data_IF_954194298641
#
_entry.id   IF_954194298641
#
_cell.length_a   1.000
_cell.length_b   1.000
_cell.length_c   1.000
_cell.angle_alpha   90.00
_cell.angle_beta   90.00
_cell.angle_gamma   90.00
#
_symmetry.space_group_name_H-M   'P 1'
#
loop_
_entity.id
_entity.type
_entity.pdbx_description
1 polymer ?
#
# COMPACT_ATOMS: atom_id res chain seq x y z
N UNK A 1 13.18 8.26 -0.72
CA UNK A 1 12.73 9.35 -0.66
C UNK A 1 11.85 10.19 0.40
N UNK A 2 12.35 11.90 -0.15
CA UNK A 2 11.92 12.47 1.08
C UNK A 2 10.74 13.17 0.78
N UNK A 3 10.04 12.39 1.56
CA UNK A 3 8.47 12.30 1.31
C UNK A 3 7.54 14.16 1.85
N UNK A 4 8.69 14.48 2.61
CA UNK A 4 8.22 16.17 3.17
C UNK A 4 8.06 17.15 2.29
N UNK A 5 9.18 16.92 1.27
CA UNK A 5 9.34 17.54 0.08
C UNK A 5 8.16 17.61 -0.77
N UNK A 6 7.24 16.79 -0.71
CA UNK A 6 6.16 16.74 -1.65
C UNK A 6 4.88 17.55 -1.36
N UNK A 7 3.81 17.54 -1.91
CA UNK A 7 2.21 18.50 -1.59
C UNK A 7 1.27 17.34 -1.46
N UNK A 8 1.11 18.06 -0.20
CA UNK A 8 -0.58 17.10 0.33
C UNK A 8 -1.03 16.12 -0.98
N UNK A 9 -1.68 16.75 -2.46
CA UNK A 9 -2.50 16.25 -3.18
C UNK A 9 -1.52 14.99 -3.47
N UNK A 10 0.14 15.28 -4.02
CA UNK A 10 0.80 14.21 -4.39
C UNK A 10 1.11 12.88 -3.63
N UNK A 11 1.13 13.40 -2.37
CA UNK A 11 1.36 11.81 -1.39
C UNK A 11 -0.16 11.11 -1.30
N UNK A 12 -1.55 11.75 -1.84
CA UNK A 12 -2.52 11.08 -1.66
C UNK A 12 -2.66 10.23 -2.58
N UNK A 13 -2.41 11.09 -3.68
CA UNK A 13 -1.99 9.96 -5.04
C UNK A 13 -0.86 9.11 -5.34
N UNK A 14 -0.51 9.68 -4.86
CA UNK A 14 0.75 8.34 -4.73
C UNK A 14 0.48 7.15 -3.77
N UNK A 15 -0.19 7.40 -2.43
CA UNK A 15 -0.81 6.34 -1.75
C UNK A 15 -2.09 5.81 -2.60
N UNK A 16 -2.99 6.43 -2.92
CA UNK A 16 -3.98 6.23 -3.46
C UNK A 16 -3.56 4.66 -5.00
N UNK A 17 -2.33 5.42 -5.30
CA UNK A 17 -1.92 4.28 -6.27
C UNK A 17 -1.21 3.19 -5.58
N UNK A 18 -0.60 3.11 -4.86
CA UNK A 18 -0.34 1.83 -3.75
C UNK A 18 -1.71 0.93 -3.48
N UNK A 19 -2.99 1.57 -3.13
CA UNK A 19 -3.76 1.07 -2.88
C UNK A 19 -4.61 0.43 -3.62
N UNK A 20 -4.85 1.05 -5.36
CA UNK A 20 -5.23 0.61 -6.40
C UNK A 20 -4.41 -0.42 -6.81
N UNK A 21 -2.99 -0.39 -6.92
CA UNK A 21 -1.69 -1.79 -7.13
C UNK A 21 -2.47 -3.15 -6.58
N UNK A 22 -2.81 -2.89 -4.63
CA UNK A 22 -2.99 -4.23 -3.93
C UNK A 22 -4.37 -4.33 -3.83
N UNK A 23 -5.34 -3.68 -4.65
CA UNK A 23 -6.83 -4.16 -5.10
C UNK A 23 -6.75 -4.72 -6.10
N UNK A 24 -5.93 -4.41 -7.27
CA UNK A 24 -6.14 -5.17 -8.30
C UNK A 24 -4.92 -6.48 -8.37
N UNK A 25 -4.26 -6.78 -7.48
CA UNK A 25 -3.63 -7.99 -7.20
C UNK A 25 -4.65 -9.01 -6.35
N UNK A 26 -5.28 -8.28 -5.57
CA UNK A 26 -6.69 -9.09 -4.19
C UNK A 26 -7.14 -9.47 -5.54
N UNK A 27 -7.95 -9.00 -6.37
CA UNK A 27 -8.81 -9.33 -7.47
C UNK A 27 -8.08 -10.41 -8.34
N UNK A 28 -7.07 -10.17 -8.70
CA UNK A 28 -5.92 -11.18 -9.59
C UNK A 28 -6.25 -12.73 -9.07
N UNK A 29 -5.28 -12.97 -7.65
CA UNK A 29 -5.84 -13.38 -6.44
C UNK A 29 -7.06 -14.13 -6.59
N UNK A 30 -8.28 -13.46 -6.27
CA UNK A 30 -9.38 -14.30 -6.15
C UNK A 30 -10.29 -14.68 -7.27
N UNK A 31 -9.60 -14.15 -8.67
CA UNK A 31 -9.45 -15.12 -9.79
C UNK A 31 -9.01 -16.64 -10.01
N UNK A 32 -7.70 -16.59 -9.09
CA UNK A 32 -6.61 -17.79 -9.47
C UNK A 32 -5.60 -17.12 -10.34
N UNK A 33 -5.60 -16.00 -10.60
CA UNK A 33 -4.21 -15.07 -11.50
C UNK A 33 -3.00 -15.41 -10.63
N UNK A 34 -1.49 -14.91 -11.29
CA UNK A 34 -1.05 -14.52 -10.12
C UNK A 34 -1.18 -13.04 -9.81
N UNK A 35 -1.04 -12.40 -8.96
CA UNK A 35 -0.72 -11.15 -9.03
C UNK A 35 0.49 -10.18 -9.64
N UNK A 36 -0.54 -9.38 -10.22
CA UNK A 36 0.56 -8.48 -11.16
C UNK A 36 1.66 -7.52 -10.55
N UNK A 37 1.10 -6.65 -9.80
CA UNK A 37 2.07 -5.55 -9.08
C UNK A 37 2.71 -6.69 -7.85
N UNK A 38 2.22 -7.47 -7.15
CA UNK A 38 3.04 -8.64 -6.18
C UNK A 38 3.07 -7.40 -4.73
N UNK A 39 2.42 -6.75 -4.50
CA UNK A 39 2.54 -5.51 -3.36
C UNK A 39 2.10 -6.34 -2.22
N UNK A 40 2.00 -7.28 -1.34
CA UNK A 40 1.63 -8.13 -0.53
C UNK A 40 3.31 -8.87 -0.20
N UNK A 41 3.97 -9.27 -1.16
CA UNK A 41 4.92 -10.32 -1.39
C UNK A 41 6.32 -9.65 -1.43
N UNK A 42 6.36 -8.15 -2.44
CA UNK A 42 7.24 -6.98 -2.19
C UNK A 42 7.37 -6.43 -1.16
N UNK A 43 8.57 -6.84 -0.37
CA UNK A 43 8.29 -5.55 0.86
C UNK A 43 8.75 -4.15 0.88
N UNK A 44 8.93 -3.93 -0.27
CA UNK A 44 9.42 -2.46 -0.66
C UNK A 44 7.81 -1.74 -1.06
N UNK A 45 7.45 -2.10 -1.45
CA UNK A 45 5.77 -1.64 -1.31
C UNK A 45 4.55 -1.07 -0.17
N UNK A 46 5.30 -2.08 1.11
CA UNK A 46 5.49 -1.91 2.44
C UNK A 46 5.69 -0.84 2.94
N UNK A 47 7.18 -0.73 2.25
CA UNK A 47 7.90 0.24 3.12
C UNK A 47 7.53 1.25 2.39
N UNK A 48 7.15 1.55 1.06
CA UNK A 48 6.71 2.48 0.07
C UNK A 48 5.65 3.46 1.09
N UNK A 49 4.63 2.24 1.31
CA UNK A 49 3.34 2.81 1.79
C UNK A 49 2.95 3.33 3.01
N UNK A 50 4.06 2.92 4.14
CA UNK A 50 4.35 3.11 5.69
C UNK A 50 4.63 4.20 5.81
N UNK A 51 5.85 4.78 4.68
CA UNK A 51 6.34 6.01 4.86
C UNK A 51 5.48 7.48 4.26
N UNK A 52 4.55 6.67 2.83
CA UNK A 52 3.50 7.52 3.00
C UNK A 52 2.56 7.83 3.77
N UNK A 53 2.50 6.89 4.53
CA UNK A 53 1.17 7.16 5.67
C UNK A 53 1.93 7.73 7.25
N UNK A 54 3.02 7.84 7.05
CA UNK A 54 3.69 8.46 8.16
C UNK A 54 3.65 9.75 7.91
N UNK A 55 4.33 10.34 6.63
CA UNK A 55 4.05 11.84 6.69
C UNK A 55 2.91 12.72 6.32
N UNK A 56 2.17 11.63 5.55
CA UNK A 56 0.02 12.19 5.60
C UNK A 56 -0.33 12.26 7.36
N UNK A 57 0.28 11.22 8.05
CA UNK A 57 -0.62 11.37 9.41
C UNK A 57 0.19 12.58 9.95
N UNK A 58 1.62 12.78 9.88
CA UNK A 58 2.48 14.20 10.45
C UNK A 58 2.06 15.18 10.23
N UNK A 59 1.07 15.46 8.68
CA UNK A 59 1.02 16.76 8.33
C UNK A 59 -0.52 16.94 8.36
N UNK A 60 -1.46 15.85 9.37
CA UNK A 60 -2.99 15.70 10.22
C UNK A 60 -3.70 15.65 9.10
N UNK A 61 -3.49 14.86 7.83
CA UNK A 61 -4.44 14.62 6.98
C UNK A 61 -5.16 13.12 7.33
N UNK A 62 -6.11 13.51 6.79
CA UNK A 62 -7.07 11.97 7.00
C UNK A 62 -6.88 10.75 5.76
N UNK A 63 -6.54 9.42 6.39
CA UNK A 63 -6.48 8.66 5.24
C UNK A 63 -7.45 7.13 5.78
N UNK A 64 -7.74 6.16 5.01
CA UNK A 64 -7.32 5.29 5.32
C UNK A 64 -6.12 4.40 5.09
N UNK A 65 -5.77 4.14 6.23
CA UNK A 65 -4.33 2.88 6.50
C UNK A 65 -5.27 1.52 5.35
N UNK A 66 -4.06 1.16 4.62
CA UNK A 66 -3.74 0.04 4.10
C UNK A 66 -3.79 -1.13 5.51
N UNK A 67 -4.89 -2.75 5.66
CA UNK A 67 -4.84 -3.38 6.20
C UNK A 67 -3.74 -5.20 5.97
N UNK A 68 -2.34 -4.36 5.81
CA UNK A 68 -1.27 -5.42 5.63
C UNK A 68 -1.44 -6.44 6.11
N UNK A 69 -2.60 -7.14 7.14
CA UNK A 69 -2.41 -8.45 7.58
C UNK A 69 -3.66 -9.12 6.97
N UNK A 70 -4.72 -9.27 5.94
CA UNK A 70 -5.18 -9.59 5.11
C UNK A 70 -4.11 -9.79 4.41
N UNK A 71 -4.52 -11.29 3.76
CA UNK A 71 -3.59 -11.83 2.32
C UNK A 71 -1.77 -13.04 3.40
N UNK A 72 -1.87 -12.51 4.44
CA UNK A 72 -1.24 -13.71 5.12
C UNK A 72 -1.81 -14.65 5.45
N UNK A 73 -1.71 -15.62 4.34
CA UNK A 73 -2.55 -16.75 5.00
C UNK A 73 -1.82 -17.17 5.83
N UNK A 74 -2.15 -17.53 7.21
CA UNK A 74 -1.90 -18.43 8.13
C UNK A 74 -1.10 -19.49 7.82
N UNK A 75 0.46 -19.14 8.00
CA UNK A 75 1.32 -20.24 8.14
C UNK A 75 0.73 -21.36 8.84
N UNK A 76 1.03 -22.85 8.19
CA UNK A 76 0.45 -23.88 9.12
C UNK A 76 2.11 -24.15 10.04
N UNK A 77 1.44 -23.98 10.92
CA UNK A 77 2.53 -24.44 12.15
C UNK A 77 3.43 -25.64 11.97
#
# INVERSE_FOLDING_TARGET
MEYDAFTDASLKMMYEAVRGALEADDEFEANGEDPKFRVRSTAEWKRHASNLEAEILKRGLQIDIIDWTRGQSELPL
#
